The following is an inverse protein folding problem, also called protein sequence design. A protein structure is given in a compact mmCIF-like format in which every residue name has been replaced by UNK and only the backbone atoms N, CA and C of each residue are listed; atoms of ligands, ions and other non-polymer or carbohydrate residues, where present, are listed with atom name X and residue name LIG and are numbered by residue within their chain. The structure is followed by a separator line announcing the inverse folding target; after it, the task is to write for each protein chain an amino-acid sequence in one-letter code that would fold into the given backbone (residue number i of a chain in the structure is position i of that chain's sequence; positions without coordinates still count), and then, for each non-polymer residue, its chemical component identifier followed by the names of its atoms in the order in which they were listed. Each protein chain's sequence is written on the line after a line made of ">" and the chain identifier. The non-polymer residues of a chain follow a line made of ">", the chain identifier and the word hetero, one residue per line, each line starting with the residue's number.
data_IF_884524655540
#
_entry.id   IF_884524655540
#
_cell.length_a   1.000
_cell.length_b   1.000
_cell.length_c   1.000
_cell.angle_alpha   90.00
_cell.angle_beta   90.00
_cell.angle_gamma   90.00
#
_symmetry.space_group_name_H-M   'P 1'
#
loop_
_entity.id
_entity.type
_entity.pdbx_description
1 polymer ?
#
# COMPACT_ATOMS: atom_id res chain seq x y z
N UNK A 1 -1.27 -37.74 -1.96
CA UNK A 1 -2.01 -36.70 -1.13
C UNK A 1 -2.04 -35.67 -2.07
N UNK A 2 -3.26 -35.78 -2.97
CA UNK A 2 -3.77 -33.92 -3.24
C UNK A 2 -4.31 -32.85 -2.54
N UNK A 3 -3.67 -31.90 -2.16
CA UNK A 3 -3.95 -30.51 -2.26
C UNK A 3 -5.39 -30.31 -2.22
N UNK A 4 -6.34 -30.09 -2.05
CA UNK A 4 -7.98 -29.89 -2.19
C UNK A 4 -7.76 -28.61 -2.27
N UNK A 5 -7.71 -28.15 -3.25
CA UNK A 5 -7.88 -26.57 -3.89
C UNK A 5 -9.45 -26.35 -3.44
N UNK A 6 -9.28 -25.55 -2.43
CA UNK A 6 -10.28 -24.71 -2.17
C UNK A 6 -10.83 -23.43 -3.74
N UNK A 7 -11.83 -24.10 -4.27
CA UNK A 7 -12.70 -23.07 -5.65
C UNK A 7 -12.00 -22.30 -5.23
N UNK A 8 -11.39 -21.01 -5.64
CA UNK A 8 -10.72 -19.54 -5.98
C UNK A 8 -12.57 -19.13 -5.51
N UNK A 9 -12.14 -18.07 -4.60
CA UNK A 9 -13.15 -17.80 -4.20
C UNK A 9 -14.18 -16.29 -5.41
N UNK A 10 -15.24 -16.78 -5.82
CA UNK A 10 -15.46 -15.95 -6.58
C UNK A 10 -15.40 -14.30 -6.26
N UNK A 11 -14.40 -13.69 -5.16
CA UNK A 11 -14.56 -12.16 -4.91
C UNK A 11 -13.19 -12.02 -4.52
N UNK A 12 -12.36 -11.01 -4.36
CA UNK A 12 -11.21 -10.10 -4.17
C UNK A 12 -10.98 -10.40 -2.11
N UNK A 13 -11.91 -9.69 -1.83
CA UNK A 13 -12.66 -9.87 -0.29
C UNK A 13 -12.59 -11.46 0.08
N UNK A 14 -13.39 -12.23 -0.80
CA UNK A 14 -13.65 -13.54 -0.53
C UNK A 14 -12.31 -14.58 -0.04
N UNK A 15 -10.88 -14.27 -0.97
CA UNK A 15 -10.12 -14.58 -1.12
C UNK A 15 -9.12 -14.18 -0.12
N UNK A 16 -8.88 -12.88 0.05
CA UNK A 16 -8.63 -12.38 1.32
C UNK A 16 -8.50 -12.81 2.37
N UNK A 17 -9.95 -13.35 3.25
CA UNK A 17 -10.24 -13.76 4.48
C UNK A 17 -9.96 -15.47 4.28
N UNK A 18 -9.80 -15.89 3.50
CA UNK A 18 -9.43 -17.20 3.26
C UNK A 18 -7.86 -17.44 3.67
N UNK A 19 -6.84 -16.26 3.45
CA UNK A 19 -5.33 -16.01 3.83
C UNK A 19 -5.39 -16.79 4.72
N UNK A 20 -4.77 -17.77 5.31
CA UNK A 20 -4.23 -17.72 6.42
C UNK A 20 -3.02 -16.37 7.28
N UNK A 21 -2.33 -16.26 6.26
CA UNK A 21 -1.94 -15.22 6.43
C UNK A 21 -2.29 -13.42 6.55
N UNK A 22 -3.77 -13.56 6.61
CA UNK A 22 -4.37 -12.42 7.59
C UNK A 22 -4.58 -12.16 8.70
N UNK A 23 -4.00 -13.27 9.35
CA UNK A 23 -4.24 -13.33 10.97
C UNK A 23 -2.73 -12.65 11.11
N UNK A 24 -2.07 -13.47 10.44
CA UNK A 24 -0.27 -12.46 10.70
C UNK A 24 -0.43 -11.14 10.50
N UNK A 25 -0.98 -10.52 9.37
CA UNK A 25 -0.61 -9.46 8.99
C UNK A 25 -1.53 -8.27 9.56
N UNK A 26 -1.95 -8.88 10.50
CA UNK A 26 -2.59 -8.13 11.42
C UNK A 26 -2.08 -7.68 12.74
N UNK A 27 -1.16 -8.94 13.01
CA UNK A 27 -0.58 -8.79 14.01
C UNK A 27 0.82 -8.17 14.13
N UNK A 28 1.34 -7.63 12.59
CA UNK A 28 2.65 -7.49 12.39
C UNK A 28 2.36 -5.64 12.63
N UNK A 29 3.53 -4.96 13.03
CA UNK A 29 4.11 -4.01 13.54
C UNK A 29 4.40 -3.02 12.22
N UNK A 30 3.87 -3.28 11.56
CA UNK A 30 4.47 -2.52 9.87
C UNK A 30 2.94 -2.34 9.17
N UNK A 31 2.75 -0.78 8.77
CA UNK A 31 1.72 -0.85 7.72
C UNK A 31 1.57 -1.63 6.48
N UNK A 32 0.48 -2.15 7.01
CA UNK A 32 -0.13 -2.79 5.37
C UNK A 32 -1.29 -2.69 4.85
N UNK A 33 -1.65 -2.90 3.29
CA UNK A 33 -2.95 -2.98 3.02
C UNK A 33 -3.16 -3.91 1.81
N UNK A 34 -4.30 -4.13 1.80
CA UNK A 34 -4.93 -5.35 0.32
C UNK A 34 -5.51 -4.50 -0.20
N UNK A 35 -5.53 -4.45 -1.58
CA UNK A 35 -6.28 -3.92 -2.47
C UNK A 35 -7.03 -4.86 -3.57
N UNK A 36 -8.02 -4.33 -4.30
CA UNK A 36 -8.65 -4.94 -5.16
C UNK A 36 -8.00 -4.64 -6.25
N UNK A 37 -8.04 -5.08 -7.88
CA UNK A 37 -7.67 -4.85 -9.23
C UNK A 37 -8.24 -3.17 -9.15
N UNK A 38 -9.15 -2.56 -8.94
CA UNK A 38 -9.80 -1.20 -8.97
C UNK A 38 -8.97 -0.09 -7.73
N UNK A 39 -8.83 -0.97 -7.02
CA UNK A 39 -7.80 0.13 -6.06
C UNK A 39 -8.53 -0.02 -5.21
N UNK A 40 -9.83 -0.26 -4.40
CA UNK A 40 -10.35 -0.05 -3.11
C UNK A 40 -9.85 -1.39 -2.44
N UNK A 41 -9.23 -0.79 -1.36
CA UNK A 41 -8.95 -1.22 0.20
C UNK A 41 -9.82 -2.05 0.69
N UNK A 42 -9.43 -3.39 0.28
CA UNK A 42 -9.99 -4.69 1.04
C UNK A 42 -9.97 -4.63 2.32
N UNK A 43 -8.62 -4.21 3.25
CA UNK A 43 -7.88 -4.67 4.41
C UNK A 43 -7.01 -3.39 4.94
N UNK A 44 -6.64 -2.79 5.88
CA UNK A 44 -5.93 -2.30 6.43
C UNK A 44 -6.04 -2.85 7.39
N UNK A 45 -4.55 -3.27 7.95
CA UNK A 45 -4.12 -3.62 9.79
C UNK A 45 -4.14 -2.50 10.17
N UNK A 46 -3.78 -3.05 11.41
CA UNK A 46 -3.92 -1.93 12.92
C UNK A 46 -2.65 -0.97 12.53
N UNK A 47 -1.73 -1.51 12.55
CA UNK A 47 -0.71 -0.69 12.29
C UNK A 47 -0.86 0.41 10.80
N UNK A 48 -1.21 0.34 10.02
CA UNK A 48 -1.42 1.24 8.96
C UNK A 48 -2.31 2.01 9.22
N UNK A 49 -3.80 1.88 10.19
CA UNK A 49 -4.71 2.83 10.51
C UNK A 49 -4.21 3.74 11.62
N UNK A 50 -3.38 2.97 12.58
CA UNK A 50 -2.42 3.72 13.61
C UNK A 50 -1.50 4.99 13.01
N UNK A 51 -1.14 4.79 11.64
CA UNK A 51 -0.16 5.81 11.29
C UNK A 51 -1.03 6.86 10.80
N UNK A 52 -1.88 6.20 9.77
CA UNK A 52 -3.22 7.43 9.32
C UNK A 52 -3.69 7.89 9.83
N UNK A 53 -4.12 7.31 11.38
CA UNK A 53 -4.80 8.22 12.72
C UNK A 53 -6.36 7.31 12.86
N UNK A 54 -6.58 6.75 11.66
CA UNK A 54 -7.98 6.48 11.51
C UNK A 54 -8.55 5.06 12.98
N UNK A 55 -9.32 5.02 12.92
CA UNK A 55 -9.83 4.10 13.98
C UNK A 55 -10.38 2.90 13.17
N UNK A 56 -10.02 1.73 13.91
CA UNK A 56 -9.88 0.14 13.80
C UNK A 56 -11.01 0.19 12.75
N UNK A 57 -11.18 -0.26 11.02
CA UNK A 57 -11.96 -1.18 10.34
C UNK A 57 -12.41 0.30 9.28
N UNK A 58 -12.12 1.07 9.67
CA UNK A 58 -12.74 2.49 8.98
C UNK A 58 -11.72 2.88 7.51
N UNK A 59 -10.76 2.09 7.11
CA UNK A 59 -9.94 2.26 5.97
C UNK A 59 -10.68 1.63 4.94
N UNK A 60 -11.02 0.06 5.37
CA UNK A 60 -11.63 -0.74 4.34
C UNK A 60 -12.91 0.02 3.66
N UNK A 61 -13.07 -0.51 2.40
CA UNK A 61 -13.77 -0.04 1.64
C UNK A 61 -13.58 1.24 0.43
N UNK A 62 -12.66 2.04 0.77
CA UNK A 62 -12.31 3.51 1.02
C UNK A 62 -11.67 3.05 -0.69
N UNK A 63 -11.47 4.02 -1.57
CA UNK A 63 -10.78 3.67 -2.38
C UNK A 63 -9.01 3.93 -2.20
N UNK A 64 -8.15 3.50 -2.59
CA UNK A 64 -6.79 4.30 -2.23
C UNK A 64 -6.17 5.43 -2.98
N UNK A 65 -7.13 6.34 -3.67
CA UNK A 65 -6.91 7.48 -4.38
C UNK A 65 -7.14 8.03 -2.98
N UNK A 66 -8.24 7.52 -2.05
CA UNK A 66 -8.44 8.83 -0.93
C UNK A 66 -7.20 8.75 0.05
N UNK A 67 -6.49 8.17 -0.15
CA UNK A 67 -5.65 7.72 0.81
C UNK A 67 -4.46 8.83 0.28
N UNK A 68 -4.07 8.27 -0.97
CA UNK A 68 -3.08 9.33 -2.12
C UNK A 68 -3.39 10.84 -1.80
N UNK A 69 -4.61 10.93 -1.23
CA UNK A 69 -5.24 12.42 -1.68
C UNK A 69 -5.25 12.85 -2.99
N UNK A 70 -5.79 11.81 -4.06
CA UNK A 70 -5.75 11.92 -5.44
C UNK A 70 -7.74 12.28 -5.88
N UNK A 71 -7.74 12.47 -7.13
CA UNK A 71 -9.10 12.19 -7.67
C UNK A 71 -8.94 10.85 -8.29
N UNK A 72 -10.18 10.37 -8.34
CA UNK A 72 -10.43 8.93 -8.86
C UNK A 72 -10.22 8.76 -10.60
N UNK A 73 -10.46 10.26 -11.07
CA UNK A 73 -10.55 10.38 -12.01
C UNK A 73 -9.17 11.03 -13.12
N UNK A 74 -7.68 10.28 -12.06
CA UNK A 74 -6.79 10.67 -12.42
C UNK A 74 -6.55 8.72 -13.34
N UNK A 75 -5.73 9.42 -14.62
CA UNK A 75 -5.92 8.53 -15.53
C UNK A 75 -4.46 7.23 -15.49
N UNK A 76 -4.30 7.53 -13.95
CA UNK A 76 -2.43 6.84 -13.15
C UNK A 76 -3.36 5.82 -12.12
N UNK A 77 -3.68 4.31 -12.36
CA UNK A 77 -3.70 3.46 -11.10
C UNK A 77 -3.34 3.93 -9.94
N UNK A 78 -3.44 3.66 -8.74
CA UNK A 78 -2.74 3.76 -7.36
C UNK A 78 -2.37 3.06 -7.04
N UNK A 79 -2.54 1.70 -7.88
CA UNK A 79 -1.99 0.75 -7.53
C UNK A 79 -0.30 0.98 -8.34
N UNK A 80 -0.28 1.32 -9.57
CA UNK A 80 0.58 1.85 -10.18
C UNK A 80 1.33 2.49 -9.54
N UNK A 81 0.84 4.03 -9.21
CA UNK A 81 1.59 4.98 -8.19
C UNK A 81 2.63 4.17 -6.77
N UNK A 82 1.95 3.35 -6.57
CA UNK A 82 2.81 2.78 -5.39
C UNK A 82 3.95 1.97 -6.10
N UNK A 83 3.26 1.24 -6.99
CA UNK A 83 4.73 0.21 -7.76
C UNK A 83 5.56 0.73 -8.49
N UNK A 84 5.39 2.17 -9.29
CA UNK A 84 6.07 2.93 -9.89
C UNK A 84 7.63 3.62 -9.06
N UNK A 85 7.20 4.16 -7.63
CA UNK A 85 8.02 4.90 -6.71
C UNK A 85 9.53 4.36 -6.45
N UNK A 86 9.83 2.89 -6.77
CA UNK A 86 11.08 2.25 -6.59
C UNK A 86 11.68 2.71 -5.19
N UNK A 87 11.09 2.91 -4.34
CA UNK A 87 11.96 3.66 -2.75
C UNK A 87 11.45 4.98 -2.64
N UNK A 88 10.88 5.65 -3.55
CA UNK A 88 11.06 7.03 -3.39
C UNK A 88 9.97 7.21 -2.05
N UNK A 89 9.50 8.38 -1.20
CA UNK A 89 8.69 8.48 -0.72
C UNK A 89 7.29 9.41 -1.36
N UNK A 90 6.23 8.63 -0.75
CA UNK A 90 4.86 9.12 -1.28
C UNK A 90 4.20 9.87 -0.17
N UNK A 91 3.21 10.84 -0.37
CA UNK A 91 2.34 11.45 0.96
C UNK A 91 1.49 10.59 0.77
N UNK A 92 0.71 10.01 1.86
CA UNK A 92 -0.48 9.66 2.57
C UNK A 92 -1.33 10.75 2.90
N UNK A 93 -2.22 10.66 2.80
CA UNK A 93 -3.09 11.54 4.33
C UNK A 93 -3.43 10.80 5.21
N UNK A 94 -3.18 11.72 6.16
CA UNK A 94 -3.49 10.98 7.77
C UNK A 94 -5.22 11.79 7.55
N UNK A 95 -6.00 10.92 8.53
CA UNK A 95 -7.26 11.74 8.81
C UNK A 95 -7.55 12.93 9.31
N UNK A 96 -6.34 13.77 9.66
CA UNK A 96 -6.86 14.97 10.36
C UNK A 96 -6.33 16.19 8.79
N UNK A 97 -5.86 15.39 7.79
CA UNK A 97 -5.01 16.34 6.93
C UNK A 97 -3.69 16.37 6.52
N UNK A 98 -3.03 16.13 7.30
CA UNK A 98 -1.74 16.08 7.21
C UNK A 98 -0.84 15.33 6.68
N UNK A 99 0.10 15.65 5.77
CA UNK A 99 0.62 14.09 4.89
C UNK A 99 1.36 13.54 5.86
N UNK A 100 1.23 12.17 5.70
CA UNK A 100 2.46 11.38 5.95
C UNK A 100 3.26 10.16 5.30
N UNK A 101 4.58 10.69 5.30
CA UNK A 101 5.39 10.44 4.41
C UNK A 101 5.54 8.66 4.51
N UNK A 102 5.08 7.71 3.12
CA UNK A 102 5.80 6.85 2.93
C UNK A 102 6.54 6.55 2.14
N UNK A 103 7.38 5.20 2.44
CA UNK A 103 8.31 4.54 1.30
C UNK A 103 7.45 2.88 0.84
N UNK A 104 6.67 2.66 -0.11
CA UNK A 104 6.02 1.82 -0.46
C UNK A 104 7.07 0.68 -1.03
N UNK A 105 7.20 -0.66 -0.49
CA UNK A 105 8.40 -1.87 -0.60
C UNK A 105 8.04 -1.80 -1.99
N UNK A 106 9.12 -1.98 -2.78
CA UNK A 106 9.26 -2.41 -4.19
C UNK A 106 8.62 -3.86 -4.30
N UNK A 107 8.55 -4.88 -3.60
CA UNK A 107 8.08 -5.88 -3.47
C UNK A 107 6.24 -5.80 -2.86
N UNK A 108 5.43 -5.44 -3.69
CA UNK A 108 3.58 -5.05 -4.17
C UNK A 108 3.74 -6.39 -4.35
N UNK A 109 3.21 -7.46 -3.33
CA UNK A 109 3.46 -9.00 -3.84
C UNK A 109 1.85 -8.83 -4.26
N UNK A 110 2.30 -9.01 -5.94
CA UNK A 110 1.22 -9.45 -7.49
C UNK A 110 1.53 -11.05 -7.52
N UNK A 111 0.92 -11.75 -7.39
CA UNK A 111 0.80 -13.04 -7.85
C UNK A 111 -0.12 -12.59 -9.36
N UNK A 112 0.24 -13.37 -10.44
CA UNK A 112 -0.39 -13.45 -12.08
C UNK A 112 -1.98 -13.62 -11.83
N UNK A 113 -2.03 -14.07 -10.59
CA UNK A 113 -3.83 -14.98 -10.48
C UNK A 113 -4.50 -14.57 -9.33
N UNK A 114 -3.89 -13.69 -8.64
CA UNK A 114 -4.01 -13.29 -7.25
C UNK A 114 -5.50 -12.26 -7.51
N UNK A 115 -6.47 -11.83 -7.17
CA UNK A 115 -7.38 -11.27 -7.08
C UNK A 115 -7.40 -9.96 -6.29
N UNK A 116 -5.83 -10.18 -5.24
CA UNK A 116 -5.67 -8.89 -4.60
C UNK A 116 -4.32 -8.37 -4.69
N UNK A 117 -4.24 -7.21 -4.13
CA UNK A 117 -2.63 -6.76 -4.20
C UNK A 117 -2.05 -6.24 -2.83
N UNK A 118 -1.13 -6.98 -2.21
CA UNK A 118 -0.85 -6.67 -0.63
C UNK A 118 0.74 -5.52 -0.82
N UNK A 119 0.51 -4.69 -0.25
CA UNK A 119 1.35 -3.41 -0.14
C UNK A 119 1.69 -3.44 1.41
N UNK A 120 3.14 -3.71 1.53
CA UNK A 120 3.58 -2.77 2.89
C UNK A 120 4.28 -1.30 2.53
N UNK A 121 4.45 -0.53 3.93
CA UNK A 121 4.44 0.83 3.55
C UNK A 121 5.46 1.07 4.76
N UNK A 122 6.32 1.69 4.66
CA UNK A 122 7.11 2.17 5.48
C UNK A 122 6.98 3.67 5.89
N UNK A 123 7.03 4.50 7.45
CA UNK A 123 7.29 5.44 7.44
C UNK A 123 8.45 5.70 7.36
N UNK A 124 8.88 6.57 7.20
CA UNK A 124 10.31 7.45 6.70
C UNK A 124 10.25 8.61 7.45
N UNK A 125 9.20 9.15 7.88
CA UNK A 125 8.81 10.89 8.93
C UNK A 125 9.96 10.70 9.69
N UNK A 126 10.62 9.58 10.34
CA UNK A 126 11.85 9.99 11.78
C UNK A 126 12.61 9.82 10.89
N UNK A 127 13.36 9.11 9.48
CA UNK A 127 14.56 8.95 8.88
C UNK A 127 15.06 9.99 7.76
N UNK A 128 13.91 11.00 8.01
CA UNK A 128 14.28 12.09 7.49
C UNK A 128 14.84 13.27 8.13
N UNK A 129 15.57 13.21 9.51
CA UNK A 129 16.50 13.82 9.93
C UNK A 129 18.32 13.39 10.00
N UNK A 130 18.53 12.02 9.39
CA UNK A 130 19.61 11.84 9.05
C UNK A 130 20.24 11.87 8.11
N UNK A 131 20.11 12.26 6.80
CA UNK A 131 20.42 12.20 5.42
C UNK A 131 20.22 13.47 5.06
N UNK A 132 21.64 14.52 4.94
CA UNK A 132 21.55 15.84 4.28
C UNK A 132 21.33 16.00 2.73
N UNK A 133 21.22 16.66 2.12
CA UNK A 133 20.83 17.24 1.30
C UNK A 133 21.29 16.28 -0.29
N UNK A 134 20.88 15.56 -1.07
CA UNK A 134 20.82 14.28 -2.16
C UNK A 134 20.96 15.37 -3.23
N UNK A 135 22.05 16.58 -3.36
CA UNK A 135 22.75 17.27 -5.06
C UNK A 135 23.46 15.98 -5.00
N UNK A 136 23.14 15.04 -6.23
CA UNK A 136 23.54 14.91 -7.66
C UNK A 136 23.07 14.26 -8.49
N UNK A 137 22.56 15.00 -9.65
CA UNK A 137 21.83 14.22 -10.81
C UNK A 137 22.90 14.87 -12.14
N UNK A 138 24.10 14.69 -11.92
CA UNK A 138 24.64 15.13 -13.04
C UNK A 138 24.11 14.91 -14.35
N UNK A 139 24.16 15.95 -15.28
CA UNK A 139 23.66 16.63 -16.61
C UNK A 139 25.14 16.50 -17.12
N UNK A 140 25.48 15.30 -17.65
CA UNK A 140 26.51 14.95 -19.00
C UNK A 140 25.24 15.36 -20.00
N UNK A 141 25.98 16.90 -20.67
CA UNK A 141 25.67 17.29 -22.01
C UNK A 141 26.53 17.84 -22.49
N UNK A 142 27.03 16.82 -23.57
CA UNK A 142 28.10 16.71 -24.40
C UNK A 142 28.11 17.77 -25.67
N UNK A 143 29.47 18.17 -25.84
CA UNK A 143 29.72 18.15 -27.12
C UNK A 143 31.05 18.36 -27.35
#
# INVERSE_FOLDING_TARGET
>A
MYEERKPAPDTALGYLHQLPALILIDRLPIPILAVDAKGEVLHANPALEELLGYDPGNLTGRPLDNLLGRSPDEYQSAIGVLACHGGQPIALRHRNGDPVRVIASDSVFMRRDDPITLVSLHDVTENLWAGGPYMSLGRAHGA
#
